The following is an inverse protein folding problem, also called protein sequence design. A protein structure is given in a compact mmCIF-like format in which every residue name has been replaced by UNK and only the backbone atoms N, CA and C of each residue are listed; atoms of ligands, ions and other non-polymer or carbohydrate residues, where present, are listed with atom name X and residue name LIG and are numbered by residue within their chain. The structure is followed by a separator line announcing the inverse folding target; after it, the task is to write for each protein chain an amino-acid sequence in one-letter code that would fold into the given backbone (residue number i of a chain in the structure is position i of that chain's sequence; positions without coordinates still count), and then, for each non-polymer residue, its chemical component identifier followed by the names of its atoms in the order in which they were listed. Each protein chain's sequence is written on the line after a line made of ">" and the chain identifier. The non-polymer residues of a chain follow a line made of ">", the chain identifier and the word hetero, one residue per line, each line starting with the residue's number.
data_IF_514955829745
#
_entry.id   IF_514955829745
#
_cell.length_a   1.000
_cell.length_b   1.000
_cell.length_c   1.000
_cell.angle_alpha   90.00
_cell.angle_beta   90.00
_cell.angle_gamma   90.00
#
_symmetry.space_group_name_H-M   'P 1'
#
loop_
_entity.id
_entity.type
_entity.pdbx_description
1 polymer ?
#
# COMPACT_ATOMS: atom_id res chain seq x y z
N UNK A 1 4.09 11.75 7.55
CA UNK A 1 3.81 11.42 5.98
C UNK A 1 3.10 12.88 5.50
N UNK A 2 2.59 13.60 6.09
CA UNK A 2 2.11 15.24 5.88
C UNK A 2 3.21 15.94 5.40
N UNK A 3 4.25 16.17 5.89
CA UNK A 3 5.37 16.30 5.62
C UNK A 3 6.10 16.22 4.00
N UNK A 4 6.23 14.97 3.96
CA UNK A 4 6.57 14.06 2.32
C UNK A 4 5.80 14.42 1.29
N UNK A 5 4.55 14.25 1.72
CA UNK A 5 3.29 15.28 0.55
C UNK A 5 3.69 16.56 0.87
N UNK A 6 3.87 17.44 1.17
CA UNK A 6 3.93 18.69 1.20
C UNK A 6 5.00 19.38 0.64
N UNK A 7 5.96 18.52 0.67
CA UNK A 7 7.66 18.28 -0.21
C UNK A 7 7.36 17.58 -1.49
N UNK A 8 6.39 16.98 -1.88
CA UNK A 8 6.56 16.61 -3.06
C UNK A 8 5.65 17.57 -3.95
N UNK A 9 4.68 18.23 -3.56
CA UNK A 9 3.78 19.37 -3.76
C UNK A 9 4.61 20.71 -3.79
N UNK A 10 5.25 21.44 -2.88
CA UNK A 10 6.07 22.44 -2.98
C UNK A 10 7.66 22.66 -3.33
N UNK A 11 8.13 20.94 -3.57
CA UNK A 11 9.79 21.55 -3.64
C UNK A 11 9.72 20.87 -5.44
N UNK A 12 8.45 19.80 -5.71
CA UNK A 12 8.74 19.09 -7.50
C UNK A 12 7.43 19.20 -7.75
N UNK A 13 6.63 20.04 -7.47
CA UNK A 13 5.47 20.77 -7.82
C UNK A 13 4.43 19.77 -8.67
N UNK A 14 4.78 18.69 -7.93
CA UNK A 14 3.78 17.22 -8.42
C UNK A 14 2.28 17.72 -7.74
N UNK A 15 1.24 17.61 -8.91
CA UNK A 15 -0.05 17.95 -8.53
C UNK A 15 -0.63 16.53 -7.42
N UNK A 16 -1.56 16.21 -6.60
CA UNK A 16 -2.00 15.67 -6.16
C UNK A 16 -2.50 14.07 -6.83
N UNK A 17 -3.35 14.40 -8.00
CA UNK A 17 -3.06 13.47 -8.74
C UNK A 17 -2.32 12.53 -9.30
N UNK A 18 -1.14 13.31 -9.15
CA UNK A 18 -0.10 12.66 -10.18
C UNK A 18 1.41 11.99 -9.00
N UNK A 19 0.26 12.13 -7.64
CA UNK A 19 1.21 11.74 -6.54
C UNK A 19 0.38 10.13 -6.21
N UNK A 20 0.68 9.09 -6.53
CA UNK A 20 0.05 7.72 -6.09
C UNK A 20 0.63 7.33 -4.65
N UNK A 21 -0.36 6.85 -4.26
CA UNK A 21 -0.40 6.46 -2.58
C UNK A 21 -0.38 4.91 -2.76
N UNK A 22 0.25 3.77 -2.20
CA UNK A 22 0.14 2.49 -1.71
C UNK A 22 -0.12 2.24 -0.78
N UNK A 23 -1.27 1.33 -0.05
CA UNK A 23 -0.78 0.43 0.94
C UNK A 23 -0.02 0.11 1.19
N UNK A 24 0.21 -0.57 2.40
CA UNK A 24 1.17 -1.40 2.66
C UNK A 24 0.66 -3.00 2.53
N UNK A 25 1.46 -3.55 1.32
CA UNK A 25 0.51 -5.27 1.31
C UNK A 25 1.14 -5.82 2.78
N UNK A 26 -0.15 -7.20 2.82
CA UNK A 26 0.22 -8.00 4.04
C UNK A 26 1.51 -8.30 4.09
N UNK A 27 1.32 -8.45 5.37
CA UNK A 27 3.00 -8.69 6.07
C UNK A 27 2.80 -10.27 6.27
N UNK A 28 3.35 -11.10 5.46
CA UNK A 28 2.45 -12.13 5.13
C UNK A 28 3.65 -13.62 6.49
N UNK A 29 4.03 -12.51 7.56
CA UNK A 29 4.65 -13.36 9.09
C UNK A 29 3.91 -12.88 9.73
N UNK A 30 3.05 -12.52 9.95
CA UNK A 30 2.21 -11.53 11.09
C UNK A 30 0.97 -12.18 10.24
N UNK A 31 0.52 -13.15 11.15
CA UNK A 31 -0.79 -14.19 11.22
C UNK A 31 -1.76 -13.23 12.30
N UNK A 32 -2.81 -12.58 11.94
CA UNK A 32 -4.04 -12.11 13.07
C UNK A 32 -4.31 -13.25 13.95
N UNK A 33 -4.40 -14.72 13.72
CA UNK A 33 -4.49 -15.10 15.08
C UNK A 33 -2.78 -15.55 16.11
N UNK A 34 -1.73 -14.82 15.78
CA UNK A 34 -0.62 -15.08 16.50
C UNK A 34 -0.44 -13.70 17.12
N UNK A 35 -0.92 -12.73 16.33
CA UNK A 35 -0.11 -10.93 16.19
C UNK A 35 -1.26 -9.96 16.24
N UNK A 36 -2.55 -10.41 16.65
CA UNK A 36 -3.65 -9.55 16.76
C UNK A 36 -3.42 -8.10 17.18
N UNK A 37 -2.80 -7.82 17.76
CA UNK A 37 -2.87 -6.32 18.08
C UNK A 37 -1.71 -5.41 17.02
N UNK A 38 -0.66 -6.70 16.06
CA UNK A 38 0.20 -5.81 15.62
C UNK A 38 -1.07 -5.99 14.15
N UNK A 39 -1.80 -6.62 13.49
CA UNK A 39 -2.41 -7.21 12.81
C UNK A 39 -3.38 -6.13 12.50
N UNK A 40 -4.16 -5.93 13.51
CA UNK A 40 -5.04 -4.65 14.00
C UNK A 40 -4.36 -3.25 13.76
N UNK A 41 -3.19 -2.68 13.81
CA UNK A 41 -2.25 -2.04 14.12
C UNK A 41 -2.30 -1.40 12.51
N UNK A 42 -1.77 -2.56 11.53
CA UNK A 42 -1.25 -2.60 10.57
C UNK A 42 -2.71 -2.49 9.70
N UNK A 43 -3.62 -2.97 9.66
CA UNK A 43 -4.93 -3.02 8.89
C UNK A 43 -5.55 -1.49 9.58
N UNK A 44 -5.92 -1.14 10.57
CA UNK A 44 -6.01 0.56 10.58
C UNK A 44 -5.63 1.15 9.78
N UNK A 45 -3.86 1.28 9.76
CA UNK A 45 -2.70 2.10 8.73
C UNK A 45 -3.03 1.73 7.91
N UNK A 46 -3.52 1.03 6.96
CA UNK A 46 -3.61 0.51 5.43
C UNK A 46 -5.13 1.91 5.44
N UNK A 47 -5.82 1.44 6.34
CA UNK A 47 -7.34 1.72 6.12
C UNK A 47 -6.97 3.56 6.32
N UNK A 48 -6.23 4.05 6.91
CA UNK A 48 -6.17 5.35 7.09
C UNK A 48 -5.27 5.61 5.75
N UNK A 49 -4.47 4.97 5.03
CA UNK A 49 -3.91 5.25 3.80
C UNK A 49 -5.04 5.26 2.45
N UNK A 50 -6.26 4.34 2.64
CA UNK A 50 -7.21 4.38 1.78
C UNK A 50 -8.02 5.27 1.79
N UNK A 51 -8.35 5.82 3.03
CA UNK A 51 -9.21 7.30 3.44
C UNK A 51 -8.41 8.54 2.59
N UNK A 52 -7.40 8.73 2.03
CA UNK A 52 -6.63 10.00 1.22
C UNK A 52 -7.30 9.42 -0.20
N UNK A 53 -7.71 8.67 -1.08
CA UNK A 53 -8.33 8.55 -1.81
C UNK A 53 -10.18 9.23 -1.75
N UNK A 54 -10.33 9.22 -0.30
CA UNK A 54 -12.20 9.67 0.12
C UNK A 54 -12.42 10.86 -1.02
N UNK A 55 -13.72 11.37 -1.19
CA UNK A 55 -13.90 12.04 -2.01
C UNK A 55 -13.98 13.43 -1.00
N UNK A 56 -13.53 14.85 -1.40
CA UNK A 56 -13.47 15.81 -0.69
C UNK A 56 -14.54 16.31 -0.28
N UNK A 57 -15.81 16.33 -1.00
CA UNK A 57 -17.34 16.69 -0.79
C UNK A 57 -17.35 16.01 0.67
N UNK A 58 -16.75 15.05 1.26
CA UNK A 58 -17.46 14.10 2.33
C UNK A 58 -16.74 14.13 3.47
N UNK A 59 -15.97 15.52 3.40
CA UNK A 59 -14.53 15.96 4.23
C UNK A 59 -14.56 17.31 4.29
N UNK A 60 -13.55 17.81 5.13
CA UNK A 60 -13.24 19.45 5.59
C UNK A 60 -13.12 19.80 4.37
N UNK A 61 -13.07 20.88 3.53
CA UNK A 61 -13.40 21.79 3.15
C UNK A 61 -11.29 21.85 2.59
N UNK A 62 -10.48 21.53 3.17
CA UNK A 62 -9.34 21.58 3.50
C UNK A 62 -8.53 20.45 2.73
N UNK A 63 -9.14 18.90 2.78
CA UNK A 63 -9.58 17.97 2.34
C UNK A 63 -8.75 17.84 0.50
N UNK A 64 -7.06 16.92 0.45
CA UNK A 64 -6.96 16.63 -0.86
C UNK A 64 -7.16 15.21 -0.77
N UNK A 65 -7.30 15.21 -2.04
CA UNK A 65 -7.56 13.46 -2.93
C UNK A 65 -6.57 13.27 -3.13
N UNK A 66 -5.99 11.98 -3.37
CA UNK A 66 -4.46 11.10 -3.64
C UNK A 66 -4.99 9.88 -4.43
N UNK A 67 -4.54 9.99 -5.59
CA UNK A 67 -4.56 8.15 -5.67
C UNK A 67 -4.12 7.33 -5.10
N UNK A 68 -5.10 6.42 -4.90
CA UNK A 68 -4.50 5.28 -3.91
C UNK A 68 -4.03 3.84 -4.88
N UNK A 69 -3.34 3.28 -4.59
CA UNK A 69 -3.28 1.87 -5.25
C UNK A 69 -3.35 0.71 -3.68
N UNK A 70 -4.52 -0.16 -3.49
CA UNK A 70 -4.83 -0.60 -2.37
C UNK A 70 -3.93 -2.08 -2.79
N UNK A 71 -2.62 -2.38 -2.77
CA UNK A 71 -1.49 -3.21 -2.73
C UNK A 71 -2.07 -4.23 -1.31
N UNK A 72 -2.78 -3.30 -0.53
CA UNK A 72 -2.94 -5.07 0.82
C UNK A 72 -4.60 -5.46 0.27
N UNK A 73 -5.37 -5.01 -0.19
CA UNK A 73 -6.50 -6.41 -0.93
C UNK A 73 -5.75 -6.84 -2.32
N UNK A 74 -5.29 -6.26 -3.30
CA UNK A 74 -4.75 -6.76 -4.33
C UNK A 74 -3.85 -8.42 -3.79
N UNK A 75 -3.12 -8.07 -2.90
CA UNK A 75 -2.25 -9.14 -2.34
C UNK A 75 -2.91 -10.00 -0.95
N UNK A 76 -4.40 -9.85 -1.02
CA UNK A 76 -5.17 -10.97 0.01
C UNK A 76 -5.79 -12.08 -1.58
N UNK A 77 -6.50 -13.18 -0.30
CA UNK A 77 -7.63 -13.66 -1.09
C UNK A 77 -8.66 -12.95 -0.74
N UNK A 78 -9.27 -12.44 -2.18
CA UNK A 78 -10.26 -12.10 -2.28
C UNK A 78 -10.80 -11.53 -1.17
N UNK A 79 -12.41 -11.56 -0.61
CA UNK A 79 -12.69 -10.31 0.46
C UNK A 79 -12.28 -10.93 1.99
N UNK A 80 -11.82 -11.86 1.85
CA UNK A 80 -11.72 -12.56 3.20
C UNK A 80 -10.23 -11.97 3.97
N UNK A 81 -9.46 -10.93 3.32
CA UNK A 81 -8.19 -10.62 3.66
C UNK A 81 -6.92 -11.27 4.07
N UNK A 82 -7.13 -12.53 3.72
CA UNK A 82 -6.48 -13.80 4.26
C UNK A 82 -4.93 -13.05 3.10
N UNK A 83 -3.80 -13.02 3.61
CA UNK A 83 -2.78 -13.43 2.77
C UNK A 83 -2.44 -14.13 1.56
N UNK A 84 -2.44 -14.26 0.21
CA UNK A 84 -2.28 -14.74 -0.83
C UNK A 84 -0.91 -15.28 -0.79
N UNK A 85 -0.04 -16.42 -0.05
CA UNK A 85 1.35 -16.61 0.33
C UNK A 85 1.67 -17.00 -1.21
N UNK A 86 0.69 -17.49 -2.31
CA UNK A 86 1.47 -17.36 -3.41
C UNK A 86 2.53 -16.68 -3.98
N UNK A 87 1.66 -15.98 -3.47
CA UNK A 87 2.46 -14.30 -3.97
C UNK A 87 4.09 -14.05 -3.46
N UNK A 88 4.01 -14.68 -2.24
CA UNK A 88 5.56 -14.60 -1.43
C UNK A 88 6.23 -15.39 -1.28
N UNK A 89 7.51 -15.37 -0.46
CA UNK A 89 8.91 -16.31 -0.74
C UNK A 89 8.62 -17.32 0.60
N UNK A 90 8.65 -18.53 0.80
CA UNK A 90 8.63 -19.37 1.53
C UNK A 90 9.51 -19.05 2.73
N UNK A 91 10.48 -18.23 2.56
CA UNK A 91 11.53 -18.08 3.77
C UNK A 91 11.58 -16.68 4.02
N UNK A 92 11.11 -16.27 4.98
CA UNK A 92 11.68 -15.17 5.85
C UNK A 92 13.68 -14.45 5.47
N UNK A 93 13.23 -13.40 5.00
CA UNK A 93 14.63 -12.88 4.58
C UNK A 93 14.68 -11.60 5.53
N UNK A 94 15.97 -11.19 6.35
CA UNK A 94 16.42 -10.01 6.88
C UNK A 94 16.73 -8.95 5.76
N UNK A 95 16.22 -7.49 5.51
CA UNK A 95 16.86 -6.85 5.18
C UNK A 95 17.66 -5.67 5.59
N UNK A 96 18.38 -5.37 4.80
CA UNK A 96 19.69 -4.49 4.81
C UNK A 96 19.18 -3.67 6.27
N UNK A 97 19.44 -3.34 6.97
CA UNK A 97 18.80 -2.11 8.22
C UNK A 97 17.55 -2.31 8.97
N UNK A 98 17.08 -3.82 8.57
CA UNK A 98 15.73 -3.73 10.06
C UNK A 98 16.57 -4.63 10.61
N UNK A 99 15.91 -5.03 11.86
CA UNK A 99 16.14 -5.91 12.85
C UNK A 99 15.50 -7.25 12.73
N UNK A 100 14.08 -7.26 12.23
CA UNK A 100 13.71 -8.53 11.81
C UNK A 100 13.68 -9.20 10.61
N UNK A 101 13.52 -10.13 9.94
CA UNK A 101 13.14 -10.86 9.44
C UNK A 101 11.74 -10.80 8.55
N UNK A 102 11.37 -10.48 7.33
CA UNK A 102 10.07 -9.96 6.61
C UNK A 102 9.91 -11.08 5.51
N UNK A 103 8.88 -11.40 4.97
CA UNK A 103 8.64 -12.53 4.30
C UNK A 103 8.24 -11.88 2.80
N UNK A 104 9.30 -11.75 2.13
CA UNK A 104 8.95 -10.58 0.48
C UNK A 104 8.27 -11.12 -0.12
N UNK A 105 7.95 -10.56 -1.52
CA UNK A 105 7.31 -10.97 -2.51
C UNK A 105 8.06 -11.84 -3.36
N UNK A 106 7.62 -12.90 -3.78
CA UNK A 106 8.32 -13.52 -5.12
C UNK A 106 8.46 -13.02 -6.34
N UNK A 107 8.83 -13.75 -7.51
CA UNK A 107 8.67 -13.02 -8.23
C UNK A 107 7.47 -12.57 -9.39
N UNK A 108 6.45 -14.00 -9.09
CA UNK A 108 4.93 -13.69 -9.22
C UNK A 108 4.07 -12.21 -8.58
N UNK A 109 4.53 -12.45 -7.17
CA UNK A 109 4.27 -11.60 -6.32
C UNK A 109 4.78 -9.66 -6.92
N UNK A 110 6.02 -9.89 -6.85
CA UNK A 110 6.35 -8.72 -7.83
C UNK A 110 6.32 -8.22 -9.32
N UNK A 111 6.07 -9.16 -10.26
CA UNK A 111 5.27 -8.85 -11.55
C UNK A 111 4.06 -8.02 -11.16
N UNK A 112 3.20 -8.37 -10.16
CA UNK A 112 1.71 -8.34 -9.99
C UNK A 112 2.05 -6.90 -9.29
N UNK A 113 2.57 -6.49 -8.70
CA UNK A 113 2.67 -4.97 -7.94
C UNK A 113 3.05 -3.93 -9.02
N UNK A 114 4.17 -4.38 -9.48
CA UNK A 114 4.87 -3.33 -11.10
C UNK A 114 3.51 -3.23 -12.13
N UNK A 115 2.89 -4.28 -12.46
CA UNK A 115 1.47 -4.05 -13.17
C UNK A 115 0.72 -3.31 -12.36
N UNK A 116 -0.08 -3.50 -10.89
CA UNK A 116 -1.23 -2.11 -10.86
C UNK A 116 0.03 -0.61 -10.56
N UNK A 117 1.09 -0.81 -10.08
CA UNK A 117 1.70 0.68 -10.05
C UNK A 117 1.97 1.38 -11.68
N UNK A 118 2.25 0.39 -12.54
CA UNK A 118 2.53 1.32 -13.52
C UNK A 118 1.31 1.01 -14.73
N UNK A 119 0.46 0.20 -14.56
CA UNK A 119 -1.11 0.54 -15.42
C UNK A 119 -1.66 0.99 -15.46
N UNK A 120 -1.74 2.18 -13.83
CA UNK A 120 -2.20 3.77 -13.96
C UNK A 120 -2.16 4.50 -14.66
N UNK A 121 -0.64 4.68 -15.34
CA UNK A 121 -0.23 5.58 -15.84
C UNK A 121 -0.38 5.47 -17.96
N UNK A 122 -1.24 4.38 -18.60
CA UNK A 122 -1.31 4.00 -19.44
C UNK A 122 -2.71 4.66 -20.12
N UNK A 123 -3.50 4.68 -18.99
CA UNK A 123 -4.72 5.35 -19.43
C UNK A 123 -4.88 6.45 -19.85
N UNK A 124 -4.04 7.28 -19.40
CA UNK A 124 -3.69 8.58 -20.19
C UNK A 124 -3.18 9.33 -21.26
N UNK A 125 -3.39 8.06 -22.44
CA UNK A 125 -2.78 8.31 -23.49
C UNK A 125 -3.95 7.41 -24.88
N UNK A 126 -5.04 7.51 -24.83
CA UNK A 126 -5.57 6.92 -25.66
C UNK A 126 -6.74 7.82 -25.56
#
# INVERSE_FOLDING_TARGET
>A
MTELLQVLRTKFHLSNTAITICTLPPLANLSIYAYEKQSMAFFSFNNWIRSLADNPSERESSFVNYSVIDLYEHFCLDETYITNYDLFQTQARRVSGTKHSYVLWNDTGRKRAMNLICKNNITDHS
#
